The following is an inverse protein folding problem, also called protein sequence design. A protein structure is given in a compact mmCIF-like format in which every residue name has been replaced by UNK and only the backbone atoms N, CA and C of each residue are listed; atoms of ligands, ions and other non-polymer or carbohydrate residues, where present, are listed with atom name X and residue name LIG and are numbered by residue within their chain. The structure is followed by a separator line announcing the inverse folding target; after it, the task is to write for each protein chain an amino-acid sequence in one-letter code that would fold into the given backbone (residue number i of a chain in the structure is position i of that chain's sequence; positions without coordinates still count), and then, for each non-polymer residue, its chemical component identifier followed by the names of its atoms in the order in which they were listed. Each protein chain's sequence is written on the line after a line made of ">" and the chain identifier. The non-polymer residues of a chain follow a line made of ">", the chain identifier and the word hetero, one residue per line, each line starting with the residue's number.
data_IF_542630393267
#
_entry.id   IF_542630393267
#
_cell.length_a   1.000
_cell.length_b   1.000
_cell.length_c   1.000
_cell.angle_alpha   90.00
_cell.angle_beta   90.00
_cell.angle_gamma   90.00
#
_symmetry.space_group_name_H-M   'P 1'
#
loop_
_entity.id
_entity.type
_entity.pdbx_description
1 polymer ?
#
# COMPACT_ATOMS: atom_id res chain seq x y z
N UNK A 1 -5.50 -41.18 -17.76
CA UNK A 1 -4.38 -40.71 -17.80
C UNK A 1 -4.57 -39.59 -16.88
N UNK A 2 -3.36 -39.96 -16.06
CA UNK A 2 -3.16 -38.66 -14.80
C UNK A 2 -1.71 -38.56 -14.45
N UNK A 3 -0.73 -39.20 -15.68
CA UNK A 3 0.54 -39.30 -14.70
C UNK A 3 1.23 -37.34 -14.96
N UNK A 4 0.23 -36.94 -15.61
CA UNK A 4 1.49 -34.83 -15.52
C UNK A 4 0.66 -34.29 -14.28
N UNK A 5 -0.08 -34.55 -13.21
CA UNK A 5 -0.84 -34.12 -12.26
C UNK A 5 -0.37 -34.62 -10.74
N UNK A 6 0.85 -33.62 -9.96
CA UNK A 6 1.68 -33.97 -9.36
C UNK A 6 1.22 -33.56 -7.55
N UNK A 7 0.09 -32.16 -8.02
CA UNK A 7 -0.51 -31.89 -6.34
C UNK A 7 -1.98 -31.54 -7.17
N UNK A 8 -2.15 -31.27 -5.55
CA UNK A 8 -4.15 -31.36 -5.69
C UNK A 8 -4.83 -30.28 -6.66
N UNK A 9 -3.92 -28.86 -6.99
CA UNK A 9 -4.44 -28.35 -7.80
C UNK A 9 -4.55 -28.61 -9.25
N UNK A 10 -3.32 -29.43 -9.81
CA UNK A 10 -2.91 -30.19 -11.06
C UNK A 10 -4.60 -31.27 -11.22
N UNK A 11 -4.90 -32.35 -10.14
CA UNK A 11 -6.10 -32.66 -10.06
C UNK A 11 -7.07 -32.13 -9.98
N UNK A 12 -7.80 -30.90 -9.53
CA UNK A 12 -8.71 -30.54 -10.27
C UNK A 12 -8.76 -29.82 -11.80
N UNK A 13 -8.02 -29.46 -12.43
CA UNK A 13 -7.33 -28.81 -13.48
C UNK A 13 -7.71 -30.20 -14.63
N UNK A 14 -6.94 -31.68 -14.12
CA UNK A 14 -7.15 -32.84 -14.96
C UNK A 14 -8.58 -32.89 -15.00
N UNK A 15 -9.52 -33.14 -13.84
CA UNK A 15 -10.66 -33.61 -13.64
C UNK A 15 -11.46 -32.16 -14.92
N UNK A 16 -11.12 -31.09 -14.88
CA UNK A 16 -11.90 -30.06 -15.61
C UNK A 16 -11.47 -30.23 -17.38
N UNK A 17 -10.60 -30.48 -17.70
CA UNK A 17 -10.05 -30.99 -19.17
C UNK A 17 -10.67 -32.01 -19.28
N UNK A 18 -10.83 -33.13 -18.49
CA UNK A 18 -11.18 -34.41 -18.67
C UNK A 18 -12.85 -34.58 -19.06
N UNK A 19 -13.27 -33.55 -18.28
CA UNK A 19 -14.98 -33.38 -18.64
C UNK A 19 -15.34 -32.33 -19.96
N UNK A 20 -14.43 -31.57 -20.45
CA UNK A 20 -14.50 -31.05 -21.68
C UNK A 20 -13.44 -31.59 -22.37
N UNK A 21 -13.13 -33.00 -22.85
CA UNK A 21 -12.33 -33.96 -23.70
C UNK A 21 -10.84 -33.22 -24.17
N UNK A 22 -10.58 -32.06 -23.11
CA UNK A 22 -8.85 -31.74 -23.53
C UNK A 22 -8.14 -32.48 -23.06
N UNK A 23 -6.56 -32.55 -23.67
CA UNK A 23 -5.61 -32.86 -22.93
C UNK A 23 -4.76 -32.26 -22.85
N UNK A 24 -3.68 -32.28 -22.12
CA UNK A 24 -2.88 -31.19 -21.47
C UNK A 24 -1.93 -31.81 -22.71
N UNK A 25 -0.98 -30.07 -23.05
CA UNK A 25 0.06 -29.70 -24.16
C UNK A 25 1.40 -30.65 -23.40
N UNK A 26 2.02 -30.96 -24.74
CA UNK A 26 3.29 -31.51 -24.38
C UNK A 26 4.62 -30.79 -23.42
N UNK A 27 5.29 -30.76 -22.62
CA UNK A 27 5.69 -29.88 -21.52
C UNK A 27 6.88 -29.29 -22.34
N UNK A 28 6.88 -27.61 -22.17
CA UNK A 28 7.91 -26.79 -22.93
C UNK A 28 9.57 -27.63 -22.83
N UNK A 29 10.08 -27.10 -23.70
CA UNK A 29 11.96 -27.39 -23.75
C UNK A 29 12.47 -26.45 -22.51
N UNK A 30 13.38 -26.63 -22.03
CA UNK A 30 14.16 -26.17 -20.88
C UNK A 30 13.99 -24.81 -21.05
N UNK A 31 14.93 -24.11 -22.55
CA UNK A 31 14.87 -22.90 -22.83
C UNK A 31 13.94 -22.30 -22.89
N UNK A 32 13.05 -22.58 -23.16
CA UNK A 32 11.13 -21.92 -23.67
C UNK A 32 10.89 -22.02 -21.94
N UNK A 33 10.98 -22.72 -20.84
CA UNK A 33 10.34 -22.82 -19.81
C UNK A 33 11.13 -21.95 -19.16
N UNK A 34 12.56 -21.82 -19.04
CA UNK A 34 12.99 -20.76 -18.03
C UNK A 34 12.58 -19.25 -18.62
N UNK A 35 12.47 -19.21 -19.85
CA UNK A 35 12.39 -17.51 -20.54
C UNK A 35 10.80 -17.43 -20.00
N UNK A 36 9.77 -18.53 -19.77
CA UNK A 36 8.62 -18.26 -19.26
C UNK A 36 8.62 -17.83 -18.03
N UNK A 37 9.39 -18.54 -16.89
CA UNK A 37 8.78 -18.29 -16.02
C UNK A 37 9.28 -16.95 -15.35
N UNK A 38 10.87 -16.72 -16.13
CA UNK A 38 11.75 -15.34 -16.02
C UNK A 38 10.39 -14.15 -16.18
N UNK A 39 9.76 -14.04 -17.27
CA UNK A 39 8.74 -13.06 -17.71
C UNK A 39 7.87 -13.13 -16.79
N UNK A 40 7.44 -14.35 -16.44
CA UNK A 40 6.20 -13.93 -15.04
C UNK A 40 6.38 -13.23 -13.59
N UNK A 41 8.06 -14.02 -13.33
CA UNK A 41 7.86 -14.12 -11.93
C UNK A 41 9.23 -12.73 -11.75
N UNK A 42 9.65 -12.03 -12.96
CA UNK A 42 10.34 -10.76 -13.02
C UNK A 42 9.95 -9.58 -13.71
N UNK A 43 9.30 -10.34 -14.99
CA UNK A 43 9.44 -9.06 -16.11
C UNK A 43 10.13 -9.07 -16.78
N UNK A 44 11.59 -10.03 -16.57
CA UNK A 44 12.62 -10.18 -17.39
C UNK A 44 13.19 -11.36 -18.33
N UNK A 45 13.92 -11.40 -19.33
CA UNK A 45 14.44 -12.19 -19.66
C UNK A 45 15.86 -13.02 -18.93
N UNK A 46 15.45 -14.23 -18.99
CA UNK A 46 17.01 -14.99 -18.08
C UNK A 46 18.36 -13.97 -18.68
N UNK A 47 19.27 -14.15 -18.54
CA UNK A 47 20.24 -13.93 -19.31
C UNK A 47 20.79 -14.84 -19.73
N UNK A 48 21.59 -14.85 -20.98
CA UNK A 48 22.22 -16.15 -21.64
C UNK A 48 23.30 -16.83 -21.22
N UNK A 49 23.87 -16.23 -19.86
CA UNK A 49 24.63 -16.87 -19.02
C UNK A 49 23.68 -18.24 -17.93
N UNK A 50 22.65 -16.95 -17.74
CA UNK A 50 21.80 -17.95 -16.86
C UNK A 50 21.00 -19.36 -17.58
N UNK A 51 20.58 -18.75 -19.15
CA UNK A 51 19.93 -19.90 -20.05
C UNK A 51 20.83 -20.94 -19.97
N UNK A 52 22.62 -20.73 -20.43
CA UNK A 52 23.03 -21.84 -20.59
C UNK A 52 23.34 -22.80 -19.62
N UNK A 53 23.41 -22.06 -18.11
CA UNK A 53 23.00 -23.01 -16.76
C UNK A 53 22.41 -23.62 -16.17
N UNK A 54 21.12 -23.38 -16.65
CA UNK A 54 19.97 -23.91 -16.77
C UNK A 54 20.21 -25.16 -17.43
N UNK A 55 20.12 -25.01 -18.82
CA UNK A 55 19.95 -26.02 -19.55
C UNK A 55 21.13 -26.98 -19.56
N UNK A 56 22.24 -26.46 -18.93
CA UNK A 56 23.49 -27.74 -18.39
C UNK A 56 22.99 -28.23 -17.07
N UNK A 57 22.05 -27.98 -16.40
CA UNK A 57 22.13 -28.10 -15.29
C UNK A 57 21.34 -29.67 -14.94
N UNK A 58 21.21 -30.56 -14.83
CA UNK A 58 21.42 -32.28 -14.82
C UNK A 58 21.04 -32.37 -13.08
N UNK A 59 21.23 -31.82 -12.52
CA UNK A 59 21.08 -31.68 -10.83
C UNK A 59 19.27 -31.84 -10.84
N UNK A 60 18.71 -33.07 -9.45
CA UNK A 60 17.69 -33.29 -9.41
C UNK A 60 16.64 -31.36 -8.77
N UNK A 61 15.43 -31.72 -9.61
CA UNK A 61 14.96 -30.09 -8.99
C UNK A 61 15.78 -28.80 -9.86
N UNK A 62 16.06 -29.24 -10.79
CA UNK A 62 17.08 -27.56 -11.43
C UNK A 62 15.97 -26.77 -12.12
N UNK A 63 14.79 -27.28 -12.22
CA UNK A 63 13.57 -26.10 -12.51
C UNK A 63 12.82 -25.09 -10.68
N UNK A 64 12.63 -25.80 -10.21
CA UNK A 64 12.46 -25.36 -8.67
C UNK A 64 13.52 -24.31 -8.45
N UNK A 65 15.12 -25.00 -7.97
CA UNK A 65 16.09 -23.97 -7.86
C UNK A 65 16.02 -22.70 -9.18
N UNK A 66 15.87 -22.93 -10.05
CA UNK A 66 15.71 -21.82 -11.14
C UNK A 66 14.48 -20.69 -10.64
N UNK A 67 13.20 -21.66 -10.15
CA UNK A 67 12.41 -20.35 -9.99
C UNK A 67 12.82 -19.45 -8.64
N UNK A 68 13.55 -20.92 -7.15
CA UNK A 68 13.67 -19.70 -5.95
C UNK A 68 14.53 -18.66 -6.23
N UNK A 69 15.65 -18.72 -7.11
CA UNK A 69 16.24 -17.83 -7.36
C UNK A 69 15.44 -16.44 -8.20
N UNK A 70 14.29 -17.18 -9.05
CA UNK A 70 13.54 -15.68 -9.59
C UNK A 70 12.84 -14.80 -8.61
N UNK A 71 12.24 -16.03 -7.42
CA UNK A 71 11.58 -15.52 -6.45
C UNK A 71 12.38 -14.34 -5.37
N UNK A 72 13.66 -14.72 -5.24
CA UNK A 72 14.84 -14.42 -4.13
C UNK A 72 14.97 -12.63 -5.02
N UNK A 73 14.61 -12.73 -6.47
CA UNK A 73 15.22 -11.48 -7.05
C UNK A 73 14.47 -10.35 -6.50
N UNK A 74 15.14 -8.92 -6.28
CA UNK A 74 14.09 -7.63 -6.65
C UNK A 74 13.04 -7.50 -7.45
N UNK A 75 13.69 -8.13 -8.54
CA UNK A 75 13.30 -7.63 -9.47
C UNK A 75 11.29 -8.72 -9.09
N UNK A 76 11.40 -9.81 -8.74
CA UNK A 76 10.15 -9.96 -8.34
C UNK A 76 9.02 -9.02 -7.79
N UNK A 77 9.24 -8.20 -6.58
CA UNK A 77 8.72 -7.34 -6.06
C UNK A 77 8.13 -6.18 -7.15
N UNK A 78 9.09 -6.17 -7.84
CA UNK A 78 9.13 -4.57 -8.77
C UNK A 78 7.86 -5.46 -9.43
N UNK A 79 8.00 -6.84 -10.59
CA UNK A 79 7.10 -7.03 -11.39
C UNK A 79 5.51 -6.95 -10.83
N UNK A 80 5.41 -7.66 -9.01
CA UNK A 80 4.40 -8.09 -8.81
C UNK A 80 3.64 -7.29 -8.38
N UNK A 81 4.32 -6.27 -7.42
CA UNK A 81 3.91 -5.05 -7.02
C UNK A 81 3.15 -4.08 -7.63
N UNK A 82 3.25 -3.89 -9.40
CA UNK A 82 2.79 -3.26 -10.21
C UNK A 82 1.43 -3.65 -10.07
N UNK A 83 0.84 -4.73 -10.11
CA UNK A 83 -0.47 -5.39 -10.02
C UNK A 83 -1.12 -5.15 -8.87
N UNK A 84 -0.48 -5.28 -7.85
CA UNK A 84 -1.02 -4.11 -6.46
C UNK A 84 -0.93 -3.13 -6.77
N UNK A 85 -0.24 -2.42 -6.98
CA UNK A 85 -0.73 -0.49 -6.83
C UNK A 85 -1.64 -0.91 -8.08
N UNK A 86 -1.90 -1.02 -9.45
CA UNK A 86 -2.91 -1.06 -9.89
C UNK A 86 -4.30 -1.17 -9.18
N UNK A 87 -4.45 -1.80 -8.49
CA UNK A 87 -5.56 -2.41 -7.43
C UNK A 87 -5.64 -1.18 -6.65
N UNK A 88 -4.48 -0.94 -5.93
CA UNK A 88 -4.22 -0.20 -4.87
C UNK A 88 -5.13 1.61 -5.35
N UNK A 89 -5.03 1.52 -6.73
CA UNK A 89 -4.90 2.94 -7.68
C UNK A 89 -3.92 4.34 -7.82
N UNK A 90 -2.94 3.71 -7.29
CA UNK A 90 -1.55 4.32 -7.13
C UNK A 90 -1.54 5.02 -8.52
N UNK A 91 -0.59 6.44 -8.49
CA UNK A 91 -0.83 7.29 -9.46
C UNK A 91 0.39 8.61 -8.87
N UNK A 92 0.84 8.58 -10.04
CA UNK A 92 2.09 10.06 -9.77
C UNK A 92 1.55 11.26 -10.03
N UNK A 93 0.18 11.31 -10.19
CA UNK A 93 -0.72 12.61 -10.10
C UNK A 93 -2.03 12.82 -8.92
N UNK A 94 -2.46 13.97 -9.36
CA UNK A 94 -3.86 14.06 -7.89
C UNK A 94 -5.10 12.98 -8.71
N UNK A 95 -5.27 12.39 -9.53
CA UNK A 95 -5.80 12.26 -10.68
C UNK A 95 -7.41 12.77 -11.15
N UNK A 96 -7.57 14.23 -10.79
CA UNK A 96 -8.44 15.14 -10.48
C UNK A 96 -7.99 15.69 -11.96
N UNK A 97 -9.56 16.73 -11.85
CA UNK A 97 -9.75 17.81 -12.86
C UNK A 97 -8.09 18.45 -13.51
N UNK A 98 -7.46 19.03 -12.36
CA UNK A 98 -6.06 19.90 -12.44
C UNK A 98 -5.33 19.14 -12.72
N UNK A 99 -5.24 17.17 -12.33
CA UNK A 99 -4.17 16.28 -12.16
C UNK A 99 -2.91 16.94 -11.97
N UNK A 100 -2.82 17.50 -11.10
CA UNK A 100 -1.37 18.57 -10.62
C UNK A 100 -0.25 16.86 -10.04
N UNK A 101 1.39 17.03 -10.29
CA UNK A 101 1.86 16.15 -9.50
C UNK A 101 1.84 15.90 -8.45
N UNK A 102 1.54 14.31 -7.89
CA UNK A 102 1.48 14.16 -6.31
C UNK A 102 2.63 12.96 -6.15
N UNK A 103 3.32 13.12 -4.84
CA UNK A 103 4.51 12.18 -4.36
C UNK A 103 4.28 11.31 -3.54
N UNK A 104 3.97 10.05 -3.50
CA UNK A 104 3.81 8.99 -2.77
C UNK A 104 4.47 7.68 -3.11
N UNK A 105 5.35 8.07 -3.42
CA UNK A 105 6.42 6.77 -4.06
C UNK A 105 6.74 5.92 -2.65
N UNK A 106 7.04 6.75 -1.49
CA UNK A 106 7.25 5.39 -0.44
C UNK A 106 6.21 4.64 -0.30
N UNK A 107 5.20 4.64 -0.56
CA UNK A 107 3.83 3.60 -0.49
C UNK A 107 4.16 2.86 -1.89
N UNK A 108 4.37 3.18 -2.99
CA UNK A 108 5.02 2.08 -4.35
C UNK A 108 6.12 1.49 -3.50
N UNK A 109 7.18 1.83 -2.99
CA UNK A 109 8.67 0.97 -2.57
C UNK A 109 8.05 0.55 -1.23
N UNK A 110 7.22 0.62 -0.66
CA UNK A 110 6.43 -0.62 0.89
C UNK A 110 5.68 -1.39 0.06
N UNK A 111 5.32 -1.79 -0.65
CA UNK A 111 4.73 -2.47 -1.60
C UNK A 111 5.73 -3.60 -1.94
N UNK A 112 6.84 -3.27 -3.00
CA UNK A 112 7.69 -3.69 -3.82
C UNK A 112 8.53 -4.21 -2.79
N UNK A 113 9.24 -3.37 -1.64
CA UNK A 113 9.14 -4.51 -0.57
C UNK A 113 9.13 -5.55 0.37
N UNK A 114 7.70 -5.32 0.24
CA UNK A 114 6.53 -6.09 0.72
C UNK A 114 6.42 -7.51 0.04
N UNK A 115 6.62 -7.56 -1.12
CA UNK A 115 6.26 -8.58 -1.84
C UNK A 115 8.21 -9.12 -1.75
N UNK A 116 8.91 -8.60 -1.97
CA UNK A 116 10.61 -8.88 -2.21
C UNK A 116 11.10 -9.75 -0.60
N UNK A 117 10.33 -9.26 0.42
CA UNK A 117 10.70 -9.85 2.08
C UNK A 117 9.37 -11.14 2.13
N UNK A 118 8.46 -11.20 1.30
CA UNK A 118 7.42 -12.13 1.02
C UNK A 118 6.85 -12.27 2.84
N UNK A 119 6.02 -11.00 3.08
CA UNK A 119 5.37 -10.80 4.51
C UNK A 119 3.57 -11.25 3.83
N UNK A 120 4.17 -11.98 5.24
CA UNK A 120 2.75 -12.81 5.09
C UNK A 120 1.30 -11.69 4.60
N UNK A 121 0.31 -12.28 4.03
CA UNK A 121 -1.12 -11.80 3.74
C UNK A 121 -1.47 -10.91 4.45
N UNK A 122 -2.00 -11.62 5.52
CA UNK A 122 -2.57 -11.36 6.78
C UNK A 122 -2.18 -9.80 7.48
N UNK A 123 -0.42 -9.82 7.46
CA UNK A 123 0.13 -8.63 7.73
C UNK A 123 0.19 -7.24 6.70
N UNK A 124 0.06 -8.17 5.37
CA UNK A 124 0.23 -7.10 4.47
C UNK A 124 -1.01 -6.28 4.39
N UNK A 125 -2.04 -6.84 4.48
CA UNK A 125 -3.43 -6.37 4.48
C UNK A 125 -3.80 -5.29 5.60
N UNK A 126 -3.24 -6.19 7.15
CA UNK A 126 -3.35 -5.50 8.13
C UNK A 126 -2.30 -4.18 8.19
N UNK A 127 -1.09 -4.05 7.52
CA UNK A 127 -0.76 -3.07 7.76
C UNK A 127 -1.30 -1.63 6.72
N UNK A 128 -1.89 -2.18 5.83
CA UNK A 128 -2.38 -1.13 4.60
C UNK A 128 -3.74 -0.71 5.18
N UNK A 129 -4.43 -1.29 6.29
CA UNK A 129 -5.92 -0.69 6.47
C UNK A 129 -6.03 -0.69 8.29
N UNK A 130 -5.15 -0.38 8.47
CA UNK A 130 -4.74 0.01 10.16
C UNK A 130 -3.02 -0.24 10.49
N UNK A 131 -2.25 0.22 9.54
CA UNK A 131 -0.99 0.07 9.86
C UNK A 131 -0.08 1.30 11.01
N UNK A 132 -1.06 2.61 10.69
CA UNK A 132 -0.96 3.40 11.78
C UNK A 132 -1.62 3.68 12.99
N UNK A 133 -2.42 2.54 13.08
CA UNK A 133 -3.12 2.21 14.44
C UNK A 133 -2.18 0.74 15.20
N UNK A 134 -1.65 0.27 15.14
CA UNK A 134 -0.82 -0.44 15.48
C UNK A 134 0.21 -0.23 16.65
N UNK A 135 0.23 -1.00 17.67
CA UNK A 135 0.92 -0.52 19.03
C UNK A 135 2.40 -0.04 18.44
N UNK A 136 2.86 1.08 18.70
CA UNK A 136 4.53 2.06 18.64
C UNK A 136 4.41 1.53 16.68
N UNK A 137 3.61 1.60 16.07
CA UNK A 137 3.66 1.68 14.37
C UNK A 137 5.06 2.56 13.51
N UNK A 138 5.46 1.49 13.21
CA UNK A 138 6.78 1.94 11.98
C UNK A 138 6.48 2.78 12.08
N UNK A 139 7.72 3.26 10.89
CA UNK A 139 7.28 4.63 9.84
C UNK A 139 6.84 3.83 8.46
N UNK A 140 7.54 2.46 8.50
CA UNK A 140 7.54 1.64 7.49
C UNK A 140 5.28 0.79 7.36
N UNK A 141 5.30 0.90 8.15
CA UNK A 141 3.66 0.47 8.55
C UNK A 141 2.67 1.32 8.25
N UNK A 142 3.24 2.96 9.09
CA UNK A 142 2.47 3.84 8.77
C UNK A 142 2.23 4.47 7.51
N UNK A 143 3.82 4.17 6.63
CA UNK A 143 3.83 4.37 5.28
C UNK A 143 2.65 3.23 4.40
N UNK A 144 2.95 1.90 4.75
CA UNK A 144 1.51 0.97 4.28
C UNK A 144 0.12 1.58 4.18
N UNK A 145 -0.39 2.70 4.92
CA UNK A 145 -1.53 3.05 5.17
C UNK A 145 -1.49 4.00 3.96
N UNK A 146 -0.46 4.42 3.14
CA UNK A 146 -0.76 4.57 1.94
C UNK A 146 -1.66 4.29 0.68
N UNK A 147 -2.34 2.96 1.02
CA UNK A 147 -3.38 2.65 0.54
C UNK A 147 -4.40 3.77 0.44
N UNK A 148 -5.10 3.89 1.58
CA UNK A 148 -6.41 4.88 1.51
C UNK A 148 -5.78 6.55 1.14
N UNK A 149 -4.69 6.70 0.86
CA UNK A 149 -4.38 7.69 0.55
C UNK A 149 -4.27 8.06 -1.20
N UNK A 150 -4.70 6.87 -1.93
CA UNK A 150 -4.19 7.05 -3.32
C UNK A 150 -5.46 7.44 -3.99
N UNK A 151 -6.50 7.76 -3.35
CA UNK A 151 -7.89 8.13 -3.32
C UNK A 151 -7.57 9.72 -4.31
N UNK A 152 -8.42 9.74 -5.26
CA UNK A 152 -8.18 11.56 -5.92
C UNK A 152 -7.90 12.71 -5.33
N UNK A 153 -7.19 13.58 -5.81
CA UNK A 153 -7.40 15.18 -4.81
C UNK A 153 -7.76 16.27 -5.34
N UNK A 154 -8.47 16.73 -5.15
CA UNK A 154 -9.09 17.69 -5.41
C UNK A 154 -8.10 19.33 -5.42
N UNK A 155 -7.50 20.46 -6.14
CA UNK A 155 -6.81 21.24 -5.27
C UNK A 155 -6.96 22.45 -6.20
N UNK A 156 -8.92 22.17 -6.64
CA UNK A 156 -9.26 24.05 -7.04
C UNK A 156 -9.39 24.55 -6.33
N UNK A 157 -9.60 26.03 -6.88
CA UNK A 157 -9.93 27.28 -5.87
C UNK A 157 -11.65 27.01 -6.28
N UNK A 158 -12.18 27.07 -4.53
CA UNK A 158 -13.42 27.21 -4.18
C UNK A 158 -14.30 25.44 -4.31
N UNK A 159 -13.22 25.08 -3.73
CA UNK A 159 -13.42 23.24 -3.42
C UNK A 159 -14.35 23.43 -2.16
N UNK A 160 -15.48 22.84 -1.85
CA UNK A 160 -16.45 22.49 -1.23
C UNK A 160 -15.51 21.42 -0.36
N UNK A 161 -14.91 21.76 0.64
CA UNK A 161 -13.76 20.81 1.69
C UNK A 161 -14.61 19.98 2.51
N UNK A 162 -15.84 19.55 2.49
CA UNK A 162 -16.47 18.74 3.45
C UNK A 162 -17.23 17.77 2.00
N UNK A 163 -17.55 18.42 0.89
CA UNK A 163 -17.61 16.84 -0.34
C UNK A 163 -16.49 16.65 -0.55
N UNK A 164 -15.37 16.81 -1.17
CA UNK A 164 -14.11 16.50 -1.55
C UNK A 164 -13.96 15.32 -0.19
N UNK A 165 -14.13 16.18 1.41
CA UNK A 165 -13.39 15.05 2.52
C UNK A 165 -14.49 13.48 1.96
N UNK A 166 -15.93 13.67 2.19
CA UNK A 166 -16.80 12.66 1.73
C UNK A 166 -16.82 11.75 0.92
N UNK A 167 -16.53 12.19 -0.72
CA UNK A 167 -15.93 11.64 -1.54
C UNK A 167 -14.60 10.66 -1.47
N UNK A 168 -13.70 11.29 -0.85
CA UNK A 168 -12.45 10.67 -0.58
C UNK A 168 -12.94 8.88 0.30
N UNK A 169 -13.56 9.14 1.35
CA UNK A 169 -14.14 8.44 1.89
C UNK A 169 -15.32 7.42 1.21
N UNK A 170 -15.40 7.61 0.50
CA UNK A 170 -16.52 6.92 -0.59
C UNK A 170 -15.60 5.95 -1.22
N UNK A 171 -14.90 6.76 -1.89
CA UNK A 171 -13.64 5.87 -2.81
C UNK A 171 -12.75 5.00 -2.19
N UNK A 172 -13.02 5.20 -0.88
CA UNK A 172 -11.71 4.63 -0.36
C UNK A 172 -12.55 3.29 -0.01
N UNK A 173 -13.50 3.22 0.45
CA UNK A 173 -14.72 2.00 0.85
C UNK A 173 -14.73 1.12 -0.64
N UNK A 174 -15.27 1.95 -1.41
CA UNK A 174 -14.97 1.11 -3.02
C UNK A 174 -14.27 0.47 -3.06
N UNK A 175 -12.85 1.45 -3.41
CA UNK A 175 -11.66 0.42 -3.40
C UNK A 175 -11.28 -0.65 -2.28
N UNK A 176 -11.40 -0.45 -1.12
CA UNK A 176 -11.30 -1.69 0.05
C UNK A 176 -11.87 -2.67 -0.18
N UNK A 177 -13.34 -2.66 -0.73
CA UNK A 177 -14.43 -3.43 -1.31
C UNK A 177 -13.82 -4.26 -2.25
N UNK A 178 -13.57 -3.75 -3.52
CA UNK A 178 -12.97 -4.32 -4.34
C UNK A 178 -11.40 -5.30 -4.37
N UNK A 179 -10.47 -4.58 -3.30
CA UNK A 179 -9.23 -5.18 -3.62
C UNK A 179 -9.19 -6.12 -2.51
N UNK A 180 -10.00 -5.91 -1.28
CA UNK A 180 -9.82 -6.72 -0.06
C UNK A 180 -10.48 -7.78 -0.52
N UNK A 181 -12.20 -8.10 -0.31
CA UNK A 181 -12.91 -8.88 -0.43
C UNK A 181 -13.39 -9.13 -1.63
N UNK A 182 -13.06 -8.68 -3.01
CA UNK A 182 -13.68 -8.96 -4.28
C UNK A 182 -15.05 -8.51 -4.64
N UNK A 183 -15.96 -7.54 -3.55
CA UNK A 183 -17.21 -6.98 -3.28
C UNK A 183 -17.14 -5.60 -3.84
N UNK A 184 -18.56 -5.17 -4.08
CA UNK A 184 -18.97 -4.05 -4.60
C UNK A 184 -19.68 -3.03 -3.82
N UNK A 185 -18.81 -2.83 -2.52
CA UNK A 185 -19.60 -2.06 -1.50
C UNK A 185 -19.63 -0.47 -2.06
N UNK A 186 -19.36 -0.03 -3.01
CA UNK A 186 -20.23 1.22 -3.98
C UNK A 186 -21.46 1.18 -3.62
N UNK A 187 -21.92 0.32 -4.33
CA UNK A 187 -23.33 0.29 -5.07
C UNK A 187 -24.08 0.44 -3.43
N UNK A 188 -23.62 0.47 -2.33
CA UNK A 188 -24.28 0.00 -1.29
C UNK A 188 -24.54 1.52 -0.52
N UNK A 189 -23.86 2.71 -1.41
CA UNK A 189 -23.46 4.18 -1.12
C UNK A 189 -25.11 4.90 -0.90
N UNK A 190 -26.09 4.17 -2.20
CA UNK A 190 -26.93 5.23 -2.22
C UNK A 190 -27.83 4.57 -1.67
N UNK A 191 -28.01 3.09 -1.72
CA UNK A 191 -29.34 2.10 -1.50
C UNK A 191 -28.75 0.61 -1.07
N UNK A 192 -29.55 -0.04 -0.28
CA UNK A 192 -29.00 -1.67 -0.44
C UNK A 192 -28.29 -2.06 -1.32
N UNK A 193 -27.56 -3.02 -1.24
CA UNK A 193 -26.68 -3.41 -2.58
C UNK A 193 -27.15 -4.23 -3.14
N UNK A 194 -27.80 -4.12 -4.58
CA UNK A 194 -28.35 -4.89 -5.41
C UNK A 194 -28.11 -6.16 -5.60
N UNK A 195 -27.25 -7.46 -5.20
CA UNK A 195 -27.40 -8.31 -5.51
C UNK A 195 -26.45 -9.08 -4.45
N UNK A 196 -25.89 -8.72 -3.56
CA UNK A 196 -25.00 -8.87 -2.25
C UNK A 196 -25.67 -8.53 -0.94
N UNK A 197 -25.67 -8.97 0.10
CA UNK A 197 -26.55 -8.77 1.29
C UNK A 197 -25.83 -8.16 2.20
N UNK A 198 -25.85 -6.75 1.72
CA UNK A 198 -25.11 -5.24 2.08
C UNK A 198 -26.76 -4.29 1.97
N UNK A 199 -27.34 -3.80 3.40
CA UNK A 199 -27.80 -2.84 3.51
C UNK A 199 -27.03 -1.22 3.55
N UNK A 200 -27.97 -0.35 2.95
CA UNK A 200 -27.17 0.75 3.06
C UNK A 200 -26.66 1.71 4.54
N UNK A 201 -27.51 0.93 5.23
CA UNK A 201 -27.17 1.02 6.71
C UNK A 201 -25.45 0.32 7.21
N UNK A 202 -25.59 -0.82 6.98
CA UNK A 202 -24.08 -1.63 7.19
C UNK A 202 -22.94 -0.70 6.67
N UNK A 203 -23.62 -0.08 5.55
CA UNK A 203 -22.10 0.36 4.17
C UNK A 203 -21.75 1.87 5.21
N UNK A 204 -22.68 2.74 5.68
CA UNK A 204 -22.10 4.13 6.55
C UNK A 204 -22.01 3.52 8.18
N UNK A 205 -22.56 2.26 8.24
CA UNK A 205 -21.51 1.97 9.90
C UNK A 205 -19.64 1.10 9.49
N UNK A 206 -19.73 1.00 8.06
CA UNK A 206 -18.04 0.75 7.57
C UNK A 206 -17.51 2.09 7.17
N UNK A 207 -18.41 2.92 6.71
CA UNK A 207 -18.12 4.22 6.24
C UNK A 207 -17.66 4.99 8.00
N UNK A 208 -18.25 4.94 9.07
CA UNK A 208 -17.42 5.42 10.05
C UNK A 208 -16.03 5.41 10.73
N UNK A 209 -15.40 3.98 10.37
CA UNK A 209 -14.17 3.64 10.31
C UNK A 209 -13.41 4.60 9.72
N UNK A 210 -13.70 4.94 8.69
CA UNK A 210 -12.87 5.65 7.41
C UNK A 210 -13.17 7.20 7.77
N UNK A 211 -14.34 7.40 8.43
CA UNK A 211 -14.49 9.11 8.78
C UNK A 211 -14.01 9.55 10.17
N UNK A 212 -13.43 8.39 10.50
CA UNK A 212 -12.02 9.07 11.97
C UNK A 212 -10.99 8.79 11.61
N UNK A 213 -10.45 9.37 10.44
CA UNK A 213 -9.27 10.04 10.35
C UNK A 213 -8.70 11.18 10.03
N UNK A 214 -7.48 11.69 10.30
CA UNK A 214 -6.96 12.46 9.72
C UNK A 214 -6.27 12.06 8.59
N UNK A 215 -5.31 13.14 7.75
CA UNK A 215 -4.74 12.95 6.45
C UNK A 215 -3.11 13.65 6.43
N UNK A 216 -2.41 13.31 7.49
CA UNK A 216 -1.56 13.98 7.20
C UNK A 216 -0.44 13.89 5.88
N UNK A 217 0.45 14.79 6.00
CA UNK A 217 2.34 14.13 4.98
C UNK A 217 3.05 14.36 6.13
N UNK A 218 4.17 13.31 6.02
CA UNK A 218 4.96 12.55 7.37
C UNK A 218 5.90 12.89 6.61
N UNK A 219 7.33 12.62 7.22
CA UNK A 219 9.00 12.26 6.44
C UNK A 219 9.16 11.42 6.43
N UNK A 220 9.36 10.62 5.36
CA UNK A 220 9.76 9.33 5.17
C UNK A 220 10.79 9.15 4.50
N UNK A 221 12.15 9.47 5.36
CA UNK A 221 13.43 9.11 4.93
C UNK A 221 13.63 7.92 4.33
N UNK A 222 14.57 7.95 3.48
CA UNK A 222 15.29 6.65 2.51
C UNK A 222 15.93 6.35 4.11
N UNK A 223 17.20 5.46 4.15
CA UNK A 223 17.98 4.47 4.99
C UNK A 223 19.61 5.37 5.01
N UNK A 224 19.50 5.34 3.58
CA UNK A 224 20.92 6.42 3.23
C UNK A 224 20.55 8.41 3.94
N UNK A 225 19.05 8.54 3.50
CA UNK A 225 18.98 9.89 4.89
C UNK A 225 18.92 9.97 6.56
N UNK A 226 18.42 8.62 6.32
CA UNK A 226 18.70 8.18 7.85
C UNK A 226 19.74 8.06 8.55
N UNK A 227 20.47 7.47 7.93
CA UNK A 227 22.22 7.10 8.43
C UNK A 227 22.96 8.60 8.19
N UNK A 228 22.46 9.20 7.10
CA UNK A 228 23.15 10.75 6.92
C UNK A 228 22.45 11.87 8.25
N UNK A 229 21.44 11.75 8.31
CA UNK A 229 20.68 12.55 9.58
C UNK A 229 21.27 12.09 10.90
N UNK A 230 21.49 11.09 11.50
CA UNK A 230 21.54 10.37 12.44
C UNK A 230 23.17 10.84 13.57
N UNK A 231 23.89 11.50 12.55
CA UNK A 231 25.44 12.34 12.88
C UNK A 231 24.53 13.86 13.29
N UNK A 232 24.34 14.42 12.53
CA UNK A 232 23.48 15.80 12.80
C UNK A 232 22.47 16.06 13.93
N UNK A 233 21.53 14.65 13.96
CA UNK A 233 20.48 15.23 14.83
C UNK A 233 20.93 14.52 16.36
N UNK A 234 21.96 13.76 16.33
CA UNK A 234 23.06 13.86 17.68
C UNK A 234 23.16 15.01 18.15
N UNK A 235 24.25 15.89 17.11
CA UNK A 235 24.33 17.42 17.19
C UNK A 235 23.02 17.84 17.83
N UNK A 236 22.51 18.21 17.47
CA UNK A 236 21.42 19.00 17.48
C UNK A 236 20.88 18.94 18.81
N UNK A 237 20.53 17.33 19.10
CA UNK A 237 20.06 17.03 20.44
C UNK A 237 20.94 17.81 21.67
N UNK A 238 22.28 17.54 21.52
CA UNK A 238 23.79 18.05 22.42
C UNK A 238 23.34 19.18 22.44
N UNK A 239 23.21 20.39 21.07
CA UNK A 239 22.94 21.86 21.21
C UNK A 239 21.35 22.48 21.53
N UNK A 240 20.51 21.28 21.63
CA UNK A 240 18.95 22.12 22.10
C UNK A 240 19.43 21.86 23.98
N UNK A 241 19.80 20.33 24.16
CA UNK A 241 20.51 20.35 25.90
C UNK A 241 21.04 21.41 26.29
N UNK A 242 22.26 21.82 25.56
CA UNK A 242 23.39 23.25 26.30
C UNK A 242 22.13 24.76 25.87
N UNK A 243 21.45 24.90 25.10
CA UNK A 243 20.38 25.98 24.99
C UNK A 243 19.00 25.48 26.18
N UNK A 244 18.70 24.72 26.45
CA UNK A 244 17.53 24.70 27.82
C UNK A 244 17.92 24.60 29.04
N UNK A 245 19.59 24.51 28.94
CA UNK A 245 20.20 24.80 29.99
C UNK A 245 20.53 26.36 30.62
N UNK A 246 20.55 27.02 29.50
CA UNK A 246 20.83 28.70 29.88
C UNK A 246 19.50 29.54 30.04
N UNK A 247 20.02 30.76 30.80
CA UNK A 247 19.23 31.12 31.31
C UNK A 247 18.57 32.34 29.63
N UNK A 248 17.63 32.86 29.74
CA UNK A 248 17.25 33.89 28.82
C UNK A 248 17.97 34.56 28.39
N UNK A 249 18.79 35.56 29.61
CA UNK A 249 19.64 36.70 29.02
C UNK A 249 20.93 36.48 29.08
N UNK A 250 21.36 35.11 29.06
CA UNK A 250 23.02 34.26 28.56
C UNK A 250 23.51 34.89 27.42
N UNK A 251 24.73 35.77 27.48
CA UNK A 251 25.61 35.98 26.05
C UNK A 251 25.65 35.12 24.95
N UNK A 252 25.78 33.75 25.56
CA UNK A 252 25.72 32.27 24.96
C UNK A 252 25.18 32.09 23.98
N UNK A 253 23.70 32.36 24.47
CA UNK A 253 22.63 32.29 24.40
C UNK A 253 22.35 32.08 22.49
N UNK A 254 22.21 33.30 22.01
CA UNK A 254 22.18 33.40 20.54
C UNK A 254 23.40 33.07 20.08
N UNK A 255 24.73 32.78 20.16
CA UNK A 255 25.58 32.04 19.66
C UNK A 255 25.21 30.58 19.06
N UNK A 256 24.68 29.64 20.60
CA UNK A 256 23.63 28.26 20.38
C UNK A 256 22.79 28.56 19.56
N UNK A 257 21.68 29.48 19.63
CA UNK A 257 20.80 29.59 19.01
C UNK A 257 21.11 29.18 17.35
N UNK A 258 21.87 30.23 16.69
CA UNK A 258 22.71 30.58 15.14
C UNK A 258 22.93 29.79 15.06
N UNK A 259 23.99 28.49 15.88
CA UNK A 259 24.72 27.57 15.56
C UNK A 259 23.52 26.26 15.57
N UNK A 260 22.85 26.23 16.14
CA UNK A 260 21.23 25.39 16.07
C UNK A 260 21.05 25.24 14.76
N UNK A 261 20.36 26.78 14.59
CA UNK A 261 19.73 26.98 12.97
C UNK A 261 20.53 26.53 12.19
N UNK A 262 22.06 27.04 11.57
CA UNK A 262 22.89 25.91 10.87
C UNK A 262 22.79 25.13 10.76
N UNK A 263 23.22 24.12 12.08
CA UNK A 263 22.76 22.54 11.90
C UNK A 263 21.54 21.89 11.33
N UNK A 264 20.17 22.90 11.85
CA UNK A 264 19.11 22.34 11.35
C UNK A 264 18.98 22.36 9.48
N UNK A 265 19.40 23.56 9.37
CA UNK A 265 19.84 23.43 7.59
C UNK A 265 21.26 22.46 7.17
N UNK A 266 21.92 22.20 7.95
CA UNK A 266 22.46 20.78 6.93
C UNK A 266 22.03 19.80 7.17
N UNK A 267 21.36 19.70 7.80
CA UNK A 267 20.60 18.54 7.97
C UNK A 267 19.77 17.81 6.61
N UNK A 268 19.75 16.67 6.13
CA UNK A 268 19.32 16.07 4.62
C UNK A 268 17.52 16.17 5.20
N UNK A 269 17.25 16.91 3.95
CA UNK A 269 15.99 16.57 3.46
C UNK A 269 15.50 15.22 3.46
N UNK A 270 14.09 14.48 3.81
CA UNK A 270 13.71 13.74 3.30
C UNK A 270 12.58 14.08 2.33
N UNK A 271 12.04 12.94 1.49
CA UNK A 271 11.12 13.18 1.18
C UNK A 271 9.39 13.23 1.87
N UNK A 272 8.41 13.31 1.14
CA UNK A 272 7.28 13.16 2.71
C UNK A 272 6.66 12.29 1.84
N UNK A 273 5.35 11.92 2.31
CA UNK A 273 4.20 10.99 2.07
C UNK A 273 3.19 11.33 2.63
N UNK A 274 1.77 10.79 1.89
CA UNK A 274 0.62 11.48 2.42
C UNK A 274 0.47 9.77 3.55
N UNK A 275 -0.22 9.73 4.48
CA UNK A 275 -0.57 8.54 5.32
C UNK A 275 -1.90 9.00 6.19
N UNK A 276 -2.72 7.63 6.37
CA UNK A 276 -3.67 7.62 7.43
C UNK A 276 -2.68 7.98 8.76
N UNK A 277 -4.03 8.83 9.45
CA UNK A 277 -3.83 8.97 11.28
C UNK A 277 -4.74 9.14 11.88
N UNK A 278 -4.88 8.08 12.87
CA UNK A 278 -6.33 8.39 14.02
C UNK A 278 -6.78 9.26 14.37
N UNK A 279 -8.37 9.81 14.25
CA UNK A 279 -8.39 11.15 15.23
C UNK A 279 -8.36 10.86 16.64
N UNK A 280 -8.09 11.94 17.31
CA UNK A 280 -8.39 11.78 18.90
C UNK A 280 -9.90 11.85 19.22
N UNK A 281 -10.67 13.14 18.26
CA UNK A 281 -11.84 13.17 18.48
C UNK A 281 -12.77 12.37 17.40
N UNK A 282 -13.43 11.50 17.27
CA UNK A 282 -14.21 10.75 16.22
C UNK A 282 -15.31 12.00 16.08
N UNK A 283 -15.19 11.71 14.50
CA UNK A 283 -16.78 12.45 13.54
C UNK A 283 -17.58 11.68 14.50
N UNK A 284 -19.06 11.85 14.35
CA UNK A 284 -20.07 11.35 14.34
C UNK A 284 -20.43 11.14 12.78
N UNK A 285 -20.74 9.93 13.02
CA UNK A 285 -20.98 9.57 11.13
C UNK A 285 -22.80 9.28 11.20
N UNK A 286 -23.24 10.08 9.74
CA UNK A 286 -24.69 9.99 9.77
C UNK A 286 -24.30 9.25 8.50
N UNK A 287 -25.73 8.16 8.33
CA UNK A 287 -26.19 7.76 7.00
C UNK A 287 -26.53 9.20 5.86
N UNK A 288 -26.44 9.25 4.95
CA UNK A 288 -27.02 9.98 3.84
C UNK A 288 -28.02 9.73 2.90
N UNK A 289 -28.91 10.06 2.64
CA UNK A 289 -29.97 9.79 1.62
C UNK A 289 -29.68 9.97 0.25
N UNK A 290 -29.98 8.26 -0.29
CA UNK A 290 -29.14 8.69 -1.43
C UNK A 290 -27.60 8.64 -1.50
N UNK A 291 -26.64 8.57 -0.57
CA UNK A 291 -25.34 9.00 -1.22
C UNK A 291 -25.63 10.66 -0.81
N UNK A 292 -25.99 11.56 -0.68
CA UNK A 292 -26.00 13.00 -0.58
C UNK A 292 -25.98 13.48 0.54
N UNK A 293 -24.56 13.99 0.73
CA UNK A 293 -23.69 14.40 1.45
C UNK A 293 -24.44 15.55 2.77
N UNK A 294 -25.39 16.30 1.89
CA UNK A 294 -26.03 17.63 2.30
C UNK A 294 -27.41 17.28 3.12
N UNK A 295 -27.94 15.62 3.09
CA UNK A 295 -28.82 14.60 3.68
C UNK A 295 -29.08 13.90 4.26
N UNK A 296 -28.00 14.84 5.18
CA UNK A 296 -27.88 13.57 6.57
C UNK A 296 -29.21 13.07 7.39
N UNK A 297 -29.22 11.51 7.51
CA UNK A 297 -30.21 11.05 8.30
C UNK A 297 -29.82 10.91 9.41
N UNK A 298 -30.22 9.25 10.35
CA UNK A 298 -29.87 8.75 11.28
C UNK A 298 -28.38 9.08 11.60
N UNK A 299 -27.41 8.88 12.60
CA UNK A 299 -26.44 8.73 13.31
C UNK A 299 -25.84 7.12 13.59
N UNK A 300 -25.08 6.73 12.97
CA UNK A 300 -24.68 5.58 12.70
C UNK A 300 -22.90 5.00 13.86
N UNK A 301 -23.23 4.27 13.97
CA UNK A 301 -22.06 3.63 14.94
C UNK A 301 -21.22 2.38 13.98
N UNK A 302 -19.89 2.79 14.03
CA UNK A 302 -19.18 1.99 13.35
C UNK A 302 -19.19 0.71 13.53
N UNK A 303 -18.93 -0.40 12.34
CA UNK A 303 -19.70 -1.61 12.40
C UNK A 303 -19.63 -1.99 11.12
N UNK A 304 -19.33 -3.59 10.99
CA UNK A 304 -19.10 -4.34 9.34
C UNK A 304 -20.13 -4.48 8.60
N UNK A 305 -20.29 -4.95 7.60
CA UNK A 305 -21.52 -5.77 6.92
C UNK A 305 -21.39 -7.39 7.72
N UNK A 306 -22.80 -7.94 8.20
CA UNK A 306 -23.42 -8.93 8.51
C UNK A 306 -22.47 -10.00 8.16
N UNK A 307 -22.10 -10.14 6.55
CA UNK A 307 -21.84 -10.82 5.69
C UNK A 307 -20.25 -11.39 5.89
N UNK A 308 -19.77 -10.35 6.24
CA UNK A 308 -18.18 -10.66 6.61
C UNK A 308 -17.85 -11.27 7.70
#
# INVERSE_FOLDING_TARGET
>A
QRNWAQNAVDHFVAAKQAEVGLTPSPEAGQATLLRRVSLDLTGLPPTPGQLAAFVADTEPQAYERAVDRLLQSPHYGERWGRHWLDAARYADSDGYSHDAARSIWPYRDWVIEAFNRDLPFDRFVVEQLAGDMLPEATLAQRIATGFHRNTQINTEGGVDREQFRIDSIYDRIATTGEVMFGLTFGCAQCHDHKYDPISQVEYYRLFAFFNNADEPRIDAPTREVQFQRAAIDEKIKQVEASLSGLAKEDAKRKSIEDSLAKLKKTRPKAATTMVMARRKEPRTTRRFIQGDFTRPAEEVQAGTPGVL
#
